data_IF_956388356483
#
_entry.id   IF_956388356483
#
_cell.length_a   1.000
_cell.length_b   1.000
_cell.length_c   1.000
_cell.angle_alpha   90.00
_cell.angle_beta   90.00
_cell.angle_gamma   90.00
#
_symmetry.space_group_name_H-M   'P 1'
#
loop_
_entity.id
_entity.type
_entity.pdbx_description
1 polymer ?
#
# COMPACT_ATOMS: atom_id res chain seq x y z
N UNK A 1 -12.42 -24.01 -19.28
CA UNK A 1 -12.14 -22.14 -19.24
C UNK A 1 -10.95 -22.35 -20.51
N UNK A 2 -11.13 -21.66 -21.35
CA UNK A 2 -10.05 -21.73 -22.85
C UNK A 2 -8.45 -21.42 -21.83
N UNK A 3 -7.69 -22.69 -22.54
CA UNK A 3 -6.51 -22.35 -22.29
C UNK A 3 -6.18 -20.92 -23.21
N UNK A 4 -6.34 -20.91 -24.07
CA UNK A 4 -5.45 -19.39 -24.81
C UNK A 4 -6.31 -18.27 -24.33
N UNK A 5 -7.32 -18.09 -23.37
CA UNK A 5 -8.38 -16.81 -22.61
C UNK A 5 -7.15 -17.08 -21.36
N UNK A 6 -6.83 -17.63 -20.78
CA UNK A 6 -6.09 -17.66 -19.58
C UNK A 6 -4.66 -17.21 -19.97
N UNK A 7 -4.20 -17.94 -20.90
CA UNK A 7 -2.51 -17.17 -21.28
C UNK A 7 -3.03 -15.60 -22.34
N UNK A 8 -3.62 -15.22 -22.17
CA UNK A 8 -3.86 -14.22 -22.88
C UNK A 8 -3.76 -13.20 -21.43
N UNK A 9 -5.09 -13.79 -20.72
CA UNK A 9 -4.94 -13.12 -19.03
C UNK A 9 -4.10 -12.90 -18.42
N UNK A 10 -2.98 -13.92 -18.52
CA UNK A 10 -1.55 -14.05 -17.61
C UNK A 10 -1.40 -12.74 -18.30
N UNK A 11 -0.49 -12.38 -20.08
CA UNK A 11 0.34 -11.46 -20.29
C UNK A 11 -0.31 -10.26 -20.20
N UNK A 12 -1.79 -9.89 -20.55
CA UNK A 12 -2.26 -9.01 -19.65
C UNK A 12 -1.72 -8.22 -17.99
N UNK A 13 -1.56 -9.17 -17.35
CA UNK A 13 -1.35 -8.92 -16.01
C UNK A 13 0.08 -8.95 -15.72
N UNK A 14 1.28 -9.80 -16.31
CA UNK A 14 2.00 -9.62 -16.04
C UNK A 14 2.74 -8.23 -17.20
N UNK A 15 1.96 -7.79 -17.80
CA UNK A 15 2.53 -6.26 -17.82
C UNK A 15 1.91 -5.27 -17.70
N UNK A 16 0.73 -5.56 -16.04
CA UNK A 16 0.20 -4.32 -15.59
C UNK A 16 -0.87 -3.80 -16.09
N UNK A 17 -1.43 -4.04 -17.24
CA UNK A 17 -2.74 -3.40 -17.78
C UNK A 17 -3.79 -4.20 -17.40
N UNK A 18 -4.35 -3.91 -16.07
CA UNK A 18 -5.43 -4.05 -15.46
C UNK A 18 -6.24 -3.32 -15.75
N UNK A 19 -6.71 -1.99 -16.68
CA UNK A 19 -7.81 -1.70 -17.46
C UNK A 19 -8.28 -2.89 -18.40
N UNK A 20 -7.44 -3.33 -19.35
CA UNK A 20 -7.25 -4.28 -20.40
C UNK A 20 -7.74 -5.39 -20.27
N UNK A 21 -7.00 -6.06 -18.93
CA UNK A 21 -7.55 -7.05 -18.33
C UNK A 21 -9.13 -7.01 -17.66
N UNK A 22 -9.77 -5.94 -17.26
CA UNK A 22 -11.21 -6.05 -17.20
C UNK A 22 -12.03 -5.63 -17.83
N UNK A 23 -11.40 -4.71 -19.13
CA UNK A 23 -12.52 -4.82 -20.72
C UNK A 23 -12.09 -6.05 -20.99
N UNK A 24 -11.48 -7.05 -21.10
CA UNK A 24 -11.33 -8.76 -21.65
C UNK A 24 -12.17 -9.19 -21.07
N UNK A 25 -12.12 -9.06 -19.32
CA UNK A 25 -13.11 -9.79 -18.46
C UNK A 25 -15.02 -9.74 -18.86
N UNK A 26 -14.93 -8.54 -18.86
CA UNK A 26 -16.24 -7.50 -19.37
C UNK A 26 -16.94 -8.10 -20.60
N UNK A 27 -15.83 -8.61 -21.86
CA UNK A 27 -16.44 -8.21 -22.95
C UNK A 27 -16.45 -9.97 -23.31
N UNK A 28 -16.08 -11.03 -22.56
CA UNK A 28 -15.67 -12.04 -22.40
C UNK A 28 -16.57 -13.12 -21.61
N UNK A 29 -17.25 -12.31 -20.88
CA UNK A 29 -18.15 -13.11 -19.69
C UNK A 29 -16.71 -13.84 -18.73
N UNK A 30 -15.40 -13.38 -18.67
CA UNK A 30 -14.52 -14.44 -18.02
C UNK A 30 -14.60 -14.35 -16.67
N UNK A 31 -14.68 -15.13 -15.61
CA UNK A 31 -14.22 -15.04 -14.05
C UNK A 31 -13.14 -14.87 -13.94
N UNK A 32 -13.07 -13.69 -13.68
CA UNK A 32 -11.61 -12.70 -13.74
C UNK A 32 -10.93 -12.85 -12.09
N UNK A 33 -12.64 -12.56 -10.78
CA UNK A 33 -12.22 -12.80 -9.90
C UNK A 33 -11.83 -14.46 -9.32
N UNK A 34 -12.32 -15.51 -9.93
CA UNK A 34 -12.11 -16.99 -9.71
C UNK A 34 -10.62 -17.09 -10.24
N UNK A 35 -10.43 -17.10 -11.44
CA UNK A 35 -9.04 -16.79 -12.10
C UNK A 35 -8.02 -15.71 -11.73
N UNK A 36 -8.08 -14.59 -10.46
CA UNK A 36 -7.44 -14.12 -10.28
C UNK A 36 -7.10 -14.91 -9.08
N UNK A 37 -7.62 -15.42 -8.22
CA UNK A 37 -7.77 -16.39 -6.63
C UNK A 37 -6.37 -17.67 -6.89
N UNK A 38 -6.77 -17.97 -8.57
CA UNK A 38 -6.23 -19.35 -9.21
C UNK A 38 -4.66 -18.95 -9.43
N UNK A 39 -4.22 -17.60 -9.53
CA UNK A 39 -3.08 -17.03 -10.67
C UNK A 39 -2.20 -16.14 -9.51
N UNK A 40 -2.90 -15.84 -8.37
CA UNK A 40 -2.54 -14.88 -7.50
C UNK A 40 -1.06 -15.67 -6.96
N UNK A 41 -0.34 -17.41 -6.95
CA UNK A 41 1.09 -17.30 -6.26
C UNK A 41 2.07 -17.39 -7.46
N UNK A 42 1.56 -17.12 -8.85
CA UNK A 42 2.18 -16.74 -10.22
C UNK A 42 2.03 -15.79 -10.34
N UNK A 43 1.60 -15.89 -11.68
CA UNK A 43 1.33 -14.47 -12.88
C UNK A 43 1.05 -13.05 -11.62
N UNK A 44 0.59 -12.99 -11.13
CA UNK A 44 -0.29 -12.04 -10.10
C UNK A 44 1.28 -11.80 -8.83
N UNK A 45 2.12 -12.47 -8.87
CA UNK A 45 3.18 -12.16 -8.19
C UNK A 45 4.32 -10.74 -8.66
N UNK A 46 3.84 -10.00 -7.95
CA UNK A 46 4.36 -8.07 -8.55
C UNK A 46 6.05 -7.90 -8.16
N UNK A 47 7.00 -8.56 -8.91
CA UNK A 47 8.40 -8.93 -8.75
C UNK A 47 8.97 -7.15 -8.88
N UNK A 48 8.43 -6.17 -9.46
CA UNK A 48 8.55 -4.34 -10.02
C UNK A 48 7.55 -3.98 -8.92
N UNK A 49 7.68 -3.79 -7.72
CA UNK A 49 6.78 -2.57 -7.58
C UNK A 49 5.92 -1.57 -7.91
N UNK A 50 7.44 -0.80 -7.90
CA UNK A 50 7.68 0.84 -8.74
C UNK A 50 7.31 0.89 -10.31
N UNK A 51 7.52 -0.06 -11.04
CA UNK A 51 7.21 -0.03 -12.17
C UNK A 51 5.50 -0.30 -12.34
N UNK A 52 5.08 -1.50 -11.41
CA UNK A 52 3.43 -1.73 -11.23
C UNK A 52 3.07 -0.30 -10.78
N UNK A 53 3.37 0.28 -9.99
CA UNK A 53 2.40 1.10 -9.53
C UNK A 53 2.37 2.72 -10.33
N UNK A 54 3.34 2.66 -11.40
CA UNK A 54 3.82 4.04 -12.97
C UNK A 54 2.70 3.45 -13.74
N UNK A 55 2.94 2.20 -13.89
CA UNK A 55 2.12 1.49 -15.29
C UNK A 55 0.26 1.61 -14.43
N UNK A 56 -0.65 1.49 -13.05
CA UNK A 56 -1.26 1.39 -12.53
C UNK A 56 -1.84 2.88 -12.65
N UNK A 57 -0.50 3.91 -12.29
CA UNK A 57 -0.93 4.98 -12.12
C UNK A 57 -1.50 5.80 -13.47
N UNK A 58 -0.61 5.23 -14.53
CA UNK A 58 -1.19 5.78 -16.03
C UNK A 58 -2.30 5.16 -16.65
N UNK A 59 -2.39 3.62 -16.26
CA UNK A 59 -3.81 2.83 -16.67
C UNK A 59 -4.72 3.59 -16.12
N UNK A 60 -5.09 4.04 -14.89
CA UNK A 60 -6.53 4.91 -14.04
C UNK A 60 -6.66 5.91 -14.15
N UNK A 61 -5.11 6.56 -14.63
CA UNK A 61 -4.96 8.05 -14.35
C UNK A 61 -4.78 8.73 -12.65
N UNK A 62 -4.90 7.64 -11.66
CA UNK A 62 -5.02 7.66 -10.34
C UNK A 62 -3.73 8.64 -10.05
N UNK A 63 -3.84 9.63 -8.94
CA UNK A 63 -2.41 10.72 -8.56
C UNK A 63 -1.83 9.45 -7.99
N UNK A 64 -0.43 9.69 -8.15
CA UNK A 64 0.70 9.14 -7.00
C UNK A 64 0.56 9.73 -5.49
N UNK A 65 1.10 8.52 -5.23
CA UNK A 65 0.74 9.02 -3.65
C UNK A 65 1.64 9.80 -3.00
N UNK A 66 0.94 10.99 -2.31
CA UNK A 66 1.67 12.13 -1.61
C UNK A 66 2.18 11.46 -0.31
N UNK A 67 3.79 11.10 -0.50
CA UNK A 67 3.86 11.30 1.17
C UNK A 67 3.83 12.24 1.91
N UNK A 68 2.51 12.70 2.83
CA UNK A 68 2.44 13.25 3.87
C UNK A 68 3.19 13.05 4.89
N UNK A 69 3.81 14.03 6.25
CA UNK A 69 4.98 13.90 6.71
C UNK A 69 3.81 12.39 8.08
N UNK A 70 2.79 12.96 7.79
CA UNK A 70 1.62 12.01 8.69
C UNK A 70 1.94 10.77 8.84
N UNK A 71 2.10 9.99 7.51
CA UNK A 71 2.14 9.62 7.19
C UNK A 71 3.62 8.23 7.56
N UNK A 72 4.60 8.75 7.71
CA UNK A 72 6.08 8.98 8.07
C UNK A 72 5.42 8.75 9.21
N UNK A 73 5.32 9.48 10.24
CA UNK A 73 4.78 9.91 11.77
C UNK A 73 4.05 8.42 12.09
N UNK A 74 3.34 7.82 11.44
CA UNK A 74 2.18 6.86 11.93
C UNK A 74 2.24 5.94 12.70
N UNK A 75 3.67 5.52 12.58
CA UNK A 75 4.60 4.24 12.57
C UNK A 75 5.13 4.39 14.08
N UNK A 76 5.57 5.81 14.50
CA UNK A 76 6.36 6.01 15.56
C UNK A 76 5.18 5.88 17.22
N UNK A 77 5.42 4.86 18.23
CA UNK A 77 4.30 5.38 18.88
C UNK A 77 4.94 6.66 20.03
N UNK A 78 4.23 7.46 19.93
CA UNK A 78 4.65 8.48 20.89
C UNK A 78 5.04 8.13 22.11
N UNK A 79 6.77 7.90 22.13
CA UNK A 79 7.03 7.85 23.61
C UNK A 79 6.63 9.32 24.33
N UNK A 80 5.20 9.42 24.96
CA UNK A 80 4.94 10.17 26.13
C UNK A 80 6.11 10.38 26.85
N UNK A 81 7.26 11.20 26.46
CA UNK A 81 7.85 11.77 27.72
C UNK A 81 7.04 12.09 28.37
N UNK A 82 6.36 11.93 29.61
CA UNK A 82 6.51 12.78 31.03
C UNK A 82 7.31 13.68 31.20
N UNK A 83 6.93 14.73 30.37
CA UNK A 83 8.04 15.71 31.52
C UNK A 83 7.50 16.26 32.90
N UNK A 84 8.18 15.79 33.75
CA UNK A 84 7.45 15.89 34.59
C UNK A 84 8.64 17.28 35.48
N UNK A 85 7.51 18.42 35.36
CA UNK A 85 7.90 19.26 35.95
C UNK A 85 8.76 19.48 37.59
N UNK A 86 9.86 18.94 37.98
CA UNK A 86 10.49 18.66 39.47
C UNK A 86 10.07 19.91 39.83
N UNK A 87 9.27 19.89 40.50
CA UNK A 87 8.98 21.23 41.55
C UNK A 87 9.82 21.43 42.58
N UNK A 88 10.54 23.09 42.30
CA UNK A 88 11.98 23.20 43.65
C UNK A 88 11.15 23.53 44.56
N UNK A 89 9.67 22.83 45.50
CA UNK A 89 9.55 24.00 46.83
C UNK A 89 10.04 22.46 47.96
N UNK A 90 11.26 21.90 47.67
CA UNK A 90 11.47 21.44 48.94
C UNK A 90 12.84 22.10 49.06
N UNK A 91 13.37 23.30 49.35
CA UNK A 91 14.39 23.22 49.76
C UNK A 91 13.84 24.26 51.37
N UNK A 92 12.98 23.52 51.97
CA UNK A 92 13.23 24.37 53.50
C UNK A 92 14.32 23.86 54.51
N UNK A 93 15.27 24.27 53.96
CA UNK A 93 16.70 24.40 54.99
C UNK A 93 16.11 26.45 55.85
N UNK A 94 16.57 25.63 57.41
CA UNK A 94 16.18 26.77 58.76
C UNK A 94 17.52 27.55 58.53
N UNK A 95 17.63 28.71 58.94
CA UNK A 95 18.94 29.24 59.86
C UNK A 95 18.19 30.74 60.43
N UNK A 96 18.30 30.68 61.90
CA UNK A 96 17.96 32.01 62.30
C UNK A 96 18.79 32.66 61.36
N UNK A 97 18.47 34.65 62.20
CA UNK A 97 18.34 35.43 63.17
C UNK A 97 17.27 36.15 63.64
#
# INVERSE_FOLDING_TARGET
MDIILQRHARRLLVAHQLKHLGYFAATLDFHLVEWLAKERPRAARIDNFIAALKNLHTDFAWPYPHCTLGALTGAIPSIQRKTSHTSLSSLRLDIRD
#
